data_IF_336413726205
#
_entry.id   IF_336413726205
#
_cell.length_a   1.000
_cell.length_b   1.000
_cell.length_c   1.000
_cell.angle_alpha   90.00
_cell.angle_beta   90.00
_cell.angle_gamma   90.00
#
_symmetry.space_group_name_H-M   'P 1'
#
loop_
_entity.id
_entity.type
_entity.pdbx_description
1 polymer ?
#
# COMPACT_ATOMS: atom_id res chain seq x y z
N UNK A 1 -4.49 -0.57 11.95
CA UNK A 1 -3.77 -0.85 11.11
C UNK A 1 -3.60 -2.57 10.82
N UNK A 2 -3.36 -2.76 11.88
CA UNK A 2 -2.97 -4.47 12.47
C UNK A 2 -4.10 -5.51 11.85
N UNK A 3 -5.07 -4.94 12.42
CA UNK A 3 -6.87 -5.73 12.57
C UNK A 3 -6.95 -6.89 11.27
N UNK A 4 -6.80 -6.15 10.00
CA UNK A 4 -6.64 -6.39 8.93
C UNK A 4 -5.84 -7.76 8.45
N UNK A 5 -4.74 -7.80 8.38
CA UNK A 5 -3.76 -8.64 8.33
C UNK A 5 -3.75 -9.79 9.53
N UNK A 6 -4.24 -9.81 10.88
CA UNK A 6 -4.22 -10.53 11.45
C UNK A 6 -5.79 -11.22 10.97
N UNK A 7 -6.91 -10.74 11.02
CA UNK A 7 -7.78 -11.55 10.39
C UNK A 7 -7.93 -12.86 9.65
N UNK A 8 -6.62 -11.91 8.35
CA UNK A 8 -6.40 -12.66 7.09
C UNK A 8 -5.66 -14.11 7.73
N UNK A 9 -4.43 -13.88 8.58
CA UNK A 9 -3.66 -14.88 9.03
C UNK A 9 -4.34 -16.04 10.10
N UNK A 10 -5.72 -15.18 10.47
CA UNK A 10 -6.48 -16.25 11.75
C UNK A 10 -7.21 -16.89 10.49
N UNK A 11 -7.99 -16.31 9.03
CA UNK A 11 -8.72 -17.68 8.39
C UNK A 11 -7.66 -18.21 7.80
N UNK A 12 -6.55 -17.92 7.19
CA UNK A 12 -5.19 -18.95 6.48
C UNK A 12 -4.63 -19.87 7.50
N UNK A 13 -4.91 -19.95 8.99
CA UNK A 13 -4.51 -20.72 9.56
C UNK A 13 -5.70 -21.56 10.06
N UNK A 14 -6.71 -21.17 10.20
CA UNK A 14 -8.51 -21.99 10.23
C UNK A 14 -8.22 -23.30 8.49
N UNK A 15 -8.12 -22.77 7.72
CA UNK A 15 -8.37 -23.50 6.12
C UNK A 15 -6.94 -23.91 5.94
N UNK A 16 -6.01 -23.75 6.88
CA UNK A 16 -4.51 -24.89 7.16
C UNK A 16 -4.95 -25.95 7.53
N UNK A 17 -5.69 -25.89 8.76
CA UNK A 17 -6.15 -27.10 9.76
C UNK A 17 -6.92 -27.71 9.11
N UNK A 18 -7.97 -27.53 8.51
CA UNK A 18 -8.91 -28.62 7.53
C UNK A 18 -8.39 -28.79 6.11
N UNK A 19 -7.69 -28.57 5.48
CA UNK A 19 -6.80 -28.97 4.29
C UNK A 19 -6.19 -29.92 4.02
N UNK A 20 -6.63 -30.60 3.66
CA UNK A 20 -5.78 -32.32 3.42
C UNK A 20 -4.69 -32.36 2.07
N UNK A 21 -5.05 -31.51 1.17
CA UNK A 21 -4.79 -31.65 -0.16
C UNK A 21 -3.17 -30.88 0.39
N UNK A 22 -2.11 -31.29 -0.61
CA UNK A 22 -0.60 -31.06 -0.42
C UNK A 22 -0.37 -29.77 -1.13
N UNK A 23 -1.00 -29.54 -1.98
CA UNK A 23 -0.72 -28.48 -3.42
C UNK A 23 -1.49 -27.10 -2.63
N UNK A 24 -2.55 -27.18 -2.24
CA UNK A 24 -3.22 -26.28 -1.88
C UNK A 24 -2.44 -25.81 -0.24
N UNK A 25 -2.43 -27.04 0.51
CA UNK A 25 -1.51 -26.79 1.75
C UNK A 25 -0.55 -25.85 1.67
N UNK A 26 0.72 -26.11 0.35
CA UNK A 26 1.52 -25.32 0.41
C UNK A 26 1.09 -24.07 -0.21
N UNK A 27 0.25 -23.80 -0.80
CA UNK A 27 0.22 -22.61 -1.14
C UNK A 27 -0.34 -21.47 0.33
N UNK A 28 -1.31 -22.08 0.79
CA UNK A 28 -1.57 -21.42 2.54
C UNK A 28 -0.65 -21.31 3.03
N UNK A 29 0.00 -22.31 3.09
CA UNK A 29 1.27 -21.74 3.83
C UNK A 29 2.73 -20.70 3.34
N UNK A 30 2.26 -20.49 2.26
CA UNK A 30 3.12 -19.54 1.47
C UNK A 30 2.50 -18.10 1.60
N UNK A 31 1.24 -18.12 1.56
CA UNK A 31 0.60 -17.29 1.75
C UNK A 31 0.86 -16.41 3.64
N UNK A 32 0.66 -17.52 4.08
CA UNK A 32 0.79 -17.53 5.87
C UNK A 32 2.05 -16.64 6.07
N UNK A 33 3.27 -17.18 5.14
CA UNK A 33 4.52 -16.48 5.38
C UNK A 33 4.61 -15.11 5.13
N UNK A 34 3.85 -14.99 3.82
CA UNK A 34 3.87 -13.78 3.05
C UNK A 34 2.66 -12.62 4.38
N UNK A 35 1.86 -12.93 5.01
CA UNK A 35 1.12 -12.17 5.53
C UNK A 35 2.02 -11.90 7.43
N UNK A 36 2.52 -12.94 7.54
CA UNK A 36 3.61 -13.03 8.46
C UNK A 36 4.46 -11.90 8.38
N UNK A 37 5.47 -12.32 7.53
CA UNK A 37 6.04 -10.86 6.78
C UNK A 37 5.52 -9.74 6.56
N UNK A 38 4.66 -9.30 6.41
CA UNK A 38 3.70 -7.93 6.20
C UNK A 38 3.74 -7.27 7.27
N UNK A 39 3.20 -8.39 8.68
CA UNK A 39 3.20 -7.82 9.97
C UNK A 39 4.18 -7.62 10.42
N UNK A 40 5.32 -8.08 10.40
CA UNK A 40 6.53 -7.70 10.81
C UNK A 40 7.43 -6.26 10.22
N UNK A 41 7.32 -6.01 8.97
CA UNK A 41 7.48 -5.00 8.69
C UNK A 41 6.77 -4.20 8.87
N UNK A 42 5.42 -3.81 9.20
CA UNK A 42 4.40 -3.21 9.82
C UNK A 42 5.02 -2.89 11.27
N UNK A 43 5.04 -3.39 12.02
CA UNK A 43 5.90 -3.57 13.80
C UNK A 43 6.59 -2.44 13.60
N UNK A 44 8.00 -2.92 12.30
CA UNK A 44 9.39 -1.84 12.47
C UNK A 44 9.11 -0.40 11.64
N UNK A 45 8.13 -0.48 10.68
CA UNK A 45 7.73 0.98 10.35
C UNK A 45 6.57 1.24 10.52
N UNK A 46 6.33 1.73 11.33
CA UNK A 46 5.58 2.86 11.58
C UNK A 46 4.67 3.73 11.36
N UNK A 47 5.65 4.34 10.56
CA UNK A 47 5.00 5.64 9.76
C UNK A 47 5.80 5.77 8.56
N UNK A 48 5.03 5.96 7.52
CA UNK A 48 4.87 6.73 6.20
C UNK A 48 5.37 7.97 6.25
N UNK A 49 6.25 8.40 5.46
CA UNK A 49 6.74 9.71 5.01
C UNK A 49 6.89 10.44 3.39
N UNK A 50 5.90 11.15 3.13
CA UNK A 50 5.43 12.16 2.26
C UNK A 50 6.05 13.37 2.57
N UNK A 51 6.94 13.96 0.95
CA UNK A 51 7.10 14.87 1.21
C UNK A 51 6.93 15.89 0.15
N UNK A 52 6.30 17.06 0.75
CA UNK A 52 5.86 18.16 -0.32
C UNK A 52 6.95 19.35 -0.40
N UNK A 53 7.08 19.53 -1.85
CA UNK A 53 8.44 20.50 -1.41
C UNK A 53 7.65 21.85 -2.90
N UNK A 54 7.39 23.00 -2.35
CA UNK A 54 6.69 23.92 -2.90
C UNK A 54 7.35 24.60 -3.58
N UNK A 55 7.23 25.33 -4.76
CA UNK A 55 7.98 26.42 -5.68
C UNK A 55 6.64 27.34 -6.23
N UNK A 56 7.17 28.73 -6.72
CA UNK A 56 6.32 29.16 -7.11
C UNK A 56 5.41 28.51 -8.06
N UNK A 57 5.94 28.11 -9.30
CA UNK A 57 5.25 27.20 -10.37
C UNK A 57 5.78 25.97 -10.17
N UNK A 58 5.95 24.77 -9.26
CA UNK A 58 6.27 23.62 -9.01
C UNK A 58 5.70 23.17 -7.89
N UNK A 59 4.93 22.00 -8.04
CA UNK A 59 5.06 20.96 -6.94
C UNK A 59 5.64 19.75 -7.11
N UNK A 60 6.77 19.25 -5.82
CA UNK A 60 7.18 18.40 -5.66
C UNK A 60 6.77 17.31 -5.44
N UNK A 61 5.86 15.90 -5.30
CA UNK A 61 5.32 15.28 -4.32
C UNK A 61 6.02 14.16 -4.30
N UNK A 62 6.51 13.45 -3.25
CA UNK A 62 7.00 12.15 -3.29
C UNK A 62 6.54 11.05 -2.54
N UNK A 63 6.82 9.81 -2.83
CA UNK A 63 5.78 9.03 -2.22
C UNK A 63 7.16 7.82 -2.19
N UNK A 64 7.15 7.20 -0.83
CA UNK A 64 8.32 5.56 -0.61
C UNK A 64 7.46 4.36 -1.22
N UNK A 65 7.27 4.70 -2.10
CA UNK A 65 6.89 3.35 -3.16
C UNK A 65 6.45 3.72 -4.65
N UNK A 66 5.66 2.53 -4.96
CA UNK A 66 5.42 2.93 -6.24
C UNK A 66 3.67 3.02 -6.69
N UNK A 67 3.54 4.16 -6.86
CA UNK A 67 1.90 5.05 -6.58
C UNK A 67 1.41 4.89 -7.98
N UNK A 68 -0.12 4.44 -8.08
CA UNK A 68 -0.98 3.96 -8.78
C UNK A 68 -1.18 5.47 -9.68
N UNK A 69 -1.36 5.11 -10.97
CA UNK A 69 -1.85 6.64 -12.21
C UNK A 69 -3.15 6.86 -11.63
N UNK A 70 -3.91 6.20 -11.24
CA UNK A 70 -5.34 7.16 -10.44
C UNK A 70 -5.13 8.05 -9.37
N UNK A 71 -4.43 7.45 -8.12
CA UNK A 71 -3.98 8.64 -7.50
C UNK A 71 -3.06 9.65 -8.08
N UNK A 72 -2.03 9.41 -8.60
CA UNK A 72 -1.30 10.23 -9.28
C UNK A 72 -1.99 11.61 -10.30
N UNK A 73 -2.94 10.89 -11.10
CA UNK A 73 -3.81 11.84 -11.33
C UNK A 73 -4.56 12.70 -10.77
N UNK A 74 -5.18 11.94 -9.82
CA UNK A 74 -6.22 13.04 -8.24
C UNK A 74 -5.24 14.25 -7.77
N UNK A 75 -4.06 13.85 -7.38
CA UNK A 75 -3.01 14.40 -6.80
C UNK A 75 -2.49 15.75 -7.97
N UNK A 76 -2.39 15.60 -8.84
CA UNK A 76 -2.62 16.51 -10.15
C UNK A 76 -3.45 17.73 -10.20
N UNK A 77 -4.48 16.65 -10.39
CA UNK A 77 -6.26 17.65 -10.58
C UNK A 77 -6.39 18.55 -9.26
N UNK A 78 -5.76 18.10 -8.11
CA UNK A 78 -6.11 18.95 -6.82
C UNK A 78 -4.76 20.03 -6.80
N UNK A 79 -3.81 20.23 -7.37
CA UNK A 79 -2.65 20.63 -7.10
C UNK A 79 -2.49 22.20 -7.57
N UNK A 80 -2.35 22.88 -6.85
CA UNK A 80 -2.68 24.70 -7.62
C UNK A 80 -1.82 25.18 -8.07
N UNK A 81 -0.83 24.41 -8.53
CA UNK A 81 0.88 25.04 -9.40
C UNK A 81 0.70 24.92 -10.28
N UNK A 82 0.86 25.15 -11.70
CA UNK A 82 0.90 25.29 -13.13
C UNK A 82 1.37 23.63 -12.81
N UNK A 83 2.67 23.65 -12.17
CA UNK A 83 3.33 21.78 -12.59
C UNK A 83 3.36 20.52 -11.58
N UNK A 84 2.90 19.90 -11.37
CA UNK A 84 2.92 18.79 -10.15
C UNK A 84 3.93 17.55 -10.68
N UNK A 85 5.13 17.17 -10.36
CA UNK A 85 5.82 16.04 -10.30
C UNK A 85 5.69 14.92 -9.13
N UNK A 86 5.28 13.86 -9.45
CA UNK A 86 5.11 13.10 -8.10
C UNK A 86 6.36 12.30 -8.82
N UNK A 87 7.39 11.95 -7.54
CA UNK A 87 8.49 11.36 -7.47
C UNK A 87 8.19 9.75 -6.35
N UNK A 88 8.04 8.45 -7.06
CA UNK A 88 7.82 7.38 -6.65
C UNK A 88 9.04 6.90 -6.05
N UNK A 89 9.13 5.54 -5.50
CA UNK A 89 10.10 5.35 -4.53
C UNK A 89 11.34 6.25 -3.91
N UNK A 90 10.78 7.30 -3.19
CA UNK A 90 11.76 8.24 -2.78
C UNK A 90 11.80 8.09 -1.42
N UNK A 91 12.96 7.85 -0.89
CA UNK A 91 13.07 7.91 0.68
C UNK A 91 13.08 6.65 1.48
N UNK A 92 12.06 5.73 0.35
CA UNK A 92 11.94 4.23 0.95
C UNK A 92 11.18 3.58 0.05
N UNK A 93 10.68 1.94 0.30
CA UNK A 93 10.19 1.64 -0.74
C UNK A 93 9.23 0.44 0.50
N UNK A 94 7.95 0.75 0.17
CA UNK A 94 6.60 -0.17 1.03
C UNK A 94 5.91 -0.56 -0.06
N UNK A 95 6.01 -1.44 -1.53
CA UNK A 95 5.59 -1.55 -1.94
C UNK A 95 4.92 -0.69 -2.76
N UNK A 96 3.26 -1.15 -3.19
CA UNK A 96 2.57 -0.38 -3.75
C UNK A 96 1.22 0.65 -3.55
N UNK A 97 0.88 2.08 -3.95
CA UNK A 97 0.09 2.73 -3.27
C UNK A 97 -1.17 2.60 -4.22
N UNK A 98 -1.78 1.50 -3.79
CA UNK A 98 -3.05 0.83 -4.80
C UNK A 98 -4.56 1.65 -3.99
N UNK A 99 -5.27 1.59 -5.42
CA UNK A 99 -6.60 1.31 -5.09
C UNK A 99 -7.53 -0.13 -4.38
N UNK A 100 -8.32 0.78 -3.24
CA UNK A 100 -9.23 -0.25 -2.45
C UNK A 100 -9.55 -1.55 -3.45
N UNK A 101 -9.87 -1.56 -4.62
CA UNK A 101 -10.59 -2.21 -5.14
C UNK A 101 -10.28 -3.12 -5.70
N UNK A 102 -8.94 -2.75 -6.03
CA UNK A 102 -7.59 -3.74 -6.77
C UNK A 102 -6.99 -4.75 -6.00
N UNK A 103 -7.36 -4.89 -4.45
CA UNK A 103 -6.87 -5.69 -3.09
C UNK A 103 -7.56 -7.25 -4.39
N UNK A 104 -7.12 -8.16 -4.03
CA UNK A 104 -7.38 -9.74 -4.91
C UNK A 104 -7.54 -9.40 -6.19
N UNK A 105 -7.34 -8.18 -7.09
CA UNK A 105 -7.57 -8.35 -8.64
C UNK A 105 -6.19 -8.38 -9.79
N UNK A 106 -4.95 -7.89 -8.97
CA UNK A 106 -3.71 -7.96 -9.21
C UNK A 106 -2.97 -8.04 -8.57
N UNK A 107 -1.28 -8.40 -9.46
CA UNK A 107 -0.16 -8.55 -8.55
C UNK A 107 0.41 -7.38 -7.41
N UNK A 108 0.30 -6.15 -7.81
CA UNK A 108 0.58 -5.10 -6.79
C UNK A 108 -0.08 -5.30 -6.08
N UNK A 109 -1.55 -5.62 -5.52
CA UNK A 109 -2.03 -6.22 -4.44
C UNK A 109 -1.34 -7.09 -3.69
N UNK A 110 -0.48 -8.20 -4.21
CA UNK A 110 0.18 -9.14 -3.50
C UNK A 110 1.67 -8.59 -3.07
N UNK A 111 1.81 -7.81 -3.70
CA UNK A 111 2.79 -7.02 -3.42
C UNK A 111 3.26 -5.68 -2.45
N UNK A 112 2.45 -5.26 -1.99
CA UNK A 112 2.02 -3.69 -1.66
C UNK A 112 2.21 -4.44 -0.22
N UNK A 113 2.79 -3.56 0.83
CA UNK A 113 2.77 -3.52 2.20
C UNK A 113 1.82 -3.01 2.92
N UNK A 114 0.95 -2.18 2.11
CA UNK A 114 0.05 -1.19 2.11
C UNK A 114 -1.36 -1.74 3.15
N UNK A 115 -2.35 -1.63 3.63
CA UNK A 115 -3.85 -2.50 4.25
C UNK A 115 -4.55 -1.96 3.21
N UNK A 116 -5.32 -2.74 2.65
CA UNK A 116 -6.45 -1.93 2.14
C UNK A 116 -7.32 -0.86 2.48
N UNK A 117 -7.35 0.35 1.56
CA UNK A 117 -7.91 1.63 1.92
C UNK A 117 -7.04 2.68 2.90
N UNK A 118 -6.02 1.84 3.46
CA UNK A 118 -5.21 3.27 3.68
C UNK A 118 -4.53 4.15 2.80
N UNK A 119 -4.41 3.49 1.75
CA UNK A 119 -3.92 4.57 0.53
C UNK A 119 -4.92 5.85 0.32
N UNK A 120 -6.06 5.33 0.14
CA UNK A 120 -7.00 6.63 0.04
C UNK A 120 -7.24 7.37 1.23
N UNK A 121 -6.89 6.76 2.77
CA UNK A 121 -7.14 7.78 3.71
C UNK A 121 -5.65 8.52 3.46
N UNK A 122 -4.66 8.64 3.09
CA UNK A 122 -3.72 8.72 3.08
C UNK A 122 -3.55 10.37 1.87
N UNK A 123 -3.95 9.63 0.92
CA UNK A 123 -4.47 10.85 -0.47
C UNK A 123 -5.48 11.59 0.08
N UNK A 124 -6.56 11.32 0.40
CA UNK A 124 -7.53 12.57 1.23
C UNK A 124 -6.89 13.49 1.91
N UNK A 125 -5.95 13.20 2.96
CA UNK A 125 -4.76 13.87 4.14
C UNK A 125 -3.68 14.77 3.07
N UNK A 126 -3.46 13.91 2.01
CA UNK A 126 -2.49 15.22 1.12
C UNK A 126 -3.03 15.55 0.41
N UNK A 127 -4.67 15.58 -0.16
CA UNK A 127 -5.37 16.64 -1.12
C UNK A 127 -5.79 17.66 0.11
N UNK A 128 -6.01 17.62 1.21
CA UNK A 128 -6.29 18.62 2.14
C UNK A 128 -4.89 19.78 2.08
N UNK A 129 -3.41 19.28 1.61
CA UNK A 129 -2.59 19.98 1.78
C UNK A 129 -1.99 20.07 0.82
N UNK A 130 -2.63 20.59 -0.45
CA UNK A 130 -2.38 20.82 -1.61
C UNK A 130 -3.11 21.89 -2.05
#
# INVERSE_FOLDING_TARGET
LFSGYQKELEEIQKNLEAETDKTKRKLLLSSKDKFESKLLIHKVHKELKLSLLRFPELLLVTFPGELTSVFGKYIKEQAKTPFTCIMTCTNDHHGYFIEQDQYGRCYEATATLIPKGETEKMIKKLGELL
#
